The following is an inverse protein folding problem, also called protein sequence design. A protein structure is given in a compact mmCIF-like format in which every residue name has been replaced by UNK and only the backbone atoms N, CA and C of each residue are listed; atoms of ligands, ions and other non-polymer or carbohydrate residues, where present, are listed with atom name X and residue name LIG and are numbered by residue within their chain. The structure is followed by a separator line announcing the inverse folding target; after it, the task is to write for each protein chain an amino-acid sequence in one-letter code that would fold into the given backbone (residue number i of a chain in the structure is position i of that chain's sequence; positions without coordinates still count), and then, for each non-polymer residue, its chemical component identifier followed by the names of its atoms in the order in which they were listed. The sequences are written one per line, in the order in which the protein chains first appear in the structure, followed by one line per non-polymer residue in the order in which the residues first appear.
data_IF_401317710030
#
_entry.id   IF_401317710030
#
_cell.length_a   1.000
_cell.length_b   1.000
_cell.length_c   1.000
_cell.angle_alpha   90.00
_cell.angle_beta   90.00
_cell.angle_gamma   90.00
#
_symmetry.space_group_name_H-M   'P 1'
#
loop_
_entity.id
_entity.type
_entity.pdbx_description
1 polymer ?
#
# COMPACT_ATOMS: atom_id res chain seq x y z
N UNK A 1 -10.38 4.94 15.64
CA UNK A 1 -9.64 4.10 16.62
C UNK A 1 -9.25 2.71 15.84
N UNK A 2 -10.51 1.64 15.79
CA UNK A 2 -10.54 0.50 15.36
C UNK A 2 -9.46 0.58 13.78
N UNK A 3 -9.82 1.15 12.97
CA UNK A 3 -9.15 1.16 11.64
C UNK A 3 -8.00 1.53 11.69
N UNK A 4 -7.48 2.42 12.33
CA UNK A 4 -5.77 2.93 12.42
C UNK A 4 -5.46 1.93 13.18
N UNK A 5 -5.33 1.12 13.90
CA UNK A 5 -4.42 0.08 14.53
C UNK A 5 -4.48 -1.00 13.35
N UNK A 6 -5.72 -1.53 12.78
CA UNK A 6 -5.72 -2.51 11.79
C UNK A 6 -4.98 -1.87 10.71
N UNK A 7 -4.95 -0.66 10.49
CA UNK A 7 -4.31 -0.27 9.28
C UNK A 7 -2.62 -0.40 9.53
N UNK A 8 -2.35 -0.26 11.11
CA UNK A 8 -1.16 0.06 11.14
C UNK A 8 -0.03 -1.16 11.06
N UNK A 9 -1.09 -1.96 12.05
CA UNK A 9 -0.45 -3.70 11.95
C UNK A 9 -0.79 -4.23 10.22
N UNK A 10 -1.25 -3.89 9.59
CA UNK A 10 -1.53 -4.47 8.06
C UNK A 10 -0.15 -3.81 7.44
N UNK A 11 0.15 -2.40 8.15
CA UNK A 11 1.28 -1.74 7.32
C UNK A 11 2.79 -1.99 7.50
N UNK A 12 2.85 -2.66 9.22
CA UNK A 12 3.84 -3.70 9.41
C UNK A 12 4.26 -4.71 8.80
N UNK A 13 3.41 -5.48 8.53
CA UNK A 13 2.67 -7.06 8.08
C UNK A 13 3.15 -6.78 6.35
N UNK A 14 2.70 -5.84 5.79
CA UNK A 14 3.35 -5.49 4.21
C UNK A 14 4.88 -5.14 4.48
N UNK A 15 5.31 -4.29 5.62
CA UNK A 15 6.45 -4.36 5.59
C UNK A 15 7.06 -5.10 5.74
N UNK A 16 7.68 -6.12 6.43
CA UNK A 16 8.06 -7.39 6.74
C UNK A 16 7.78 -8.77 5.63
N UNK A 17 6.67 -8.75 4.58
CA UNK A 17 6.78 -8.93 3.59
C UNK A 17 7.28 -8.79 2.61
N UNK A 18 7.87 -7.44 2.59
CA UNK A 18 8.71 -6.36 1.07
C UNK A 18 10.51 -7.33 1.78
N UNK A 19 10.53 -7.13 2.85
CA UNK A 19 11.82 -7.22 3.53
C UNK A 19 12.08 -8.79 3.64
N UNK A 20 11.08 -9.81 3.30
CA UNK A 20 11.52 -10.97 3.07
C UNK A 20 12.06 -11.24 1.40
N UNK A 21 10.69 -10.79 0.84
CA UNK A 21 11.10 -11.13 -0.89
C UNK A 21 12.25 -10.12 -1.03
N UNK A 22 12.72 -8.88 -0.71
CA UNK A 22 13.93 -8.35 -0.84
C UNK A 22 15.38 -9.23 -0.47
N UNK A 23 15.72 -9.94 0.57
CA UNK A 23 16.49 -10.87 1.28
C UNK A 23 16.31 -12.27 0.49
N UNK A 24 14.92 -12.87 0.00
CA UNK A 24 14.97 -13.70 -0.50
C UNK A 24 14.99 -14.05 -1.82
N UNK A 25 16.15 -13.95 -2.54
CA UNK A 25 16.26 -13.89 -3.83
C UNK A 25 15.51 -15.10 -4.66
N UNK A 26 15.35 -16.49 -4.44
CA UNK A 26 14.93 -17.34 -5.22
C UNK A 26 13.17 -17.45 -5.16
N UNK A 27 12.82 -16.47 -4.18
CA UNK A 27 11.58 -15.60 -4.39
C UNK A 27 11.57 -14.82 -5.62
N UNK A 28 12.33 -14.57 -5.99
CA UNK A 28 11.62 -12.83 -6.94
C UNK A 28 11.83 -13.55 -8.45
N UNK A 29 10.84 -14.80 -8.45
CA UNK A 29 10.37 -15.26 -9.80
C UNK A 29 9.48 -14.57 -10.45
N UNK A 30 8.91 -14.53 -11.61
CA UNK A 30 8.15 -13.84 -12.21
C UNK A 30 6.48 -13.16 -11.40
N UNK A 31 5.77 -14.28 -10.89
CA UNK A 31 4.71 -14.21 -10.05
C UNK A 31 5.22 -13.57 -8.33
N UNK A 32 6.65 -13.58 -8.74
CA UNK A 32 7.10 -12.77 -7.04
C UNK A 32 7.45 -11.49 -6.90
N UNK A 33 8.20 -11.27 -8.36
CA UNK A 33 8.30 -10.08 -8.56
C UNK A 33 6.69 -9.03 -8.63
N UNK A 34 5.53 -9.74 -9.25
CA UNK A 34 3.96 -8.95 -8.79
C UNK A 34 3.80 -9.06 -7.71
N UNK A 35 4.22 -9.88 -6.83
CA UNK A 35 3.53 -9.82 -5.56
C UNK A 35 4.44 -8.39 -4.77
N UNK A 36 5.48 -8.14 -5.13
CA UNK A 36 6.74 -7.09 -4.65
C UNK A 36 5.95 -6.17 -4.67
N UNK A 37 5.17 -6.02 -6.16
CA UNK A 37 5.00 -4.31 -6.31
C UNK A 37 3.12 -4.09 -5.74
N UNK A 38 2.69 -5.38 -5.93
CA UNK A 38 1.28 -5.76 -5.25
C UNK A 38 1.55 -4.96 -3.71
N UNK A 39 2.40 -5.56 -2.85
CA UNK A 39 2.63 -5.31 -1.64
C UNK A 39 3.01 -4.13 -1.29
N UNK A 40 4.15 -2.75 -2.38
CA UNK A 40 4.48 -1.90 -2.38
C UNK A 40 3.06 -1.22 -2.62
N UNK A 41 2.63 -1.32 -3.63
CA UNK A 41 1.31 -0.56 -4.28
C UNK A 41 -0.05 0.19 -3.15
N UNK A 42 -0.17 -1.77 -2.21
CA UNK A 42 -0.74 -1.38 -0.76
C UNK A 42 -0.45 -0.82 0.17
N UNK A 43 0.82 -1.20 0.39
CA UNK A 43 1.47 -0.31 1.25
C UNK A 43 1.46 1.43 1.62
N UNK A 44 1.97 2.07 0.18
CA UNK A 44 1.10 3.34 -0.51
C UNK A 44 -0.17 3.32 -0.44
N UNK A 45 -1.06 2.62 -0.85
CA UNK A 45 -2.37 3.18 -0.13
C UNK A 45 -3.06 3.00 0.95
N UNK A 46 -2.11 2.21 1.95
CA UNK A 46 -2.54 2.43 3.13
C UNK A 46 -2.35 3.34 3.95
N UNK A 47 -0.38 3.62 3.95
CA UNK A 47 0.35 5.06 4.32
C UNK A 47 -1.11 6.18 4.18
N UNK A 48 -1.15 6.53 2.53
CA UNK A 48 -1.66 7.80 1.55
C UNK A 48 -3.34 7.94 2.79
N UNK A 49 -3.67 6.64 3.08
CA UNK A 49 -4.94 6.72 3.81
C UNK A 49 -4.61 7.67 5.07
N UNK A 50 -3.48 6.60 5.76
CA UNK A 50 -3.41 6.90 7.36
C UNK A 50 -2.98 8.22 7.46
N UNK A 51 -2.27 9.15 6.60
CA UNK A 51 -1.57 10.21 6.24
C UNK A 51 -2.68 11.28 6.15
N UNK A 52 -3.61 11.12 4.95
CA UNK A 52 -4.87 12.02 4.82
C UNK A 52 -5.97 11.95 5.70
N UNK A 53 -6.45 11.33 7.03
CA UNK A 53 -6.83 11.00 7.76
C UNK A 53 -6.85 12.14 8.43
N UNK A 54 -5.17 12.51 9.12
CA UNK A 54 -5.41 14.22 9.30
C UNK A 54 -4.96 15.38 8.88
N UNK A 55 -4.79 15.49 7.62
CA UNK A 55 -5.09 16.57 6.88
C UNK A 55 -6.19 16.61 6.11
N UNK A 56 -7.08 16.95 6.38
CA UNK A 56 -8.38 17.32 5.48
C UNK A 56 -8.63 19.06 5.68
N UNK A 57 -8.48 19.68 6.42
CA UNK A 57 -8.32 21.45 6.42
C UNK A 57 -7.75 21.61 5.35
N UNK A 58 -6.86 21.07 4.76
CA UNK A 58 -6.31 21.51 3.47
C UNK A 58 -7.10 21.24 1.91
N UNK A 59 -8.06 21.40 1.42
CA UNK A 59 -9.19 21.38 0.52
C UNK A 59 -8.04 20.73 -0.69
N UNK A 60 -6.85 20.97 -1.47
CA UNK A 60 -6.15 20.98 -2.12
C UNK A 60 -5.50 19.69 -2.09
N UNK A 61 -4.88 19.19 -0.89
CA UNK A 61 -4.19 18.47 -0.21
C UNK A 61 -5.25 17.20 -0.51
N UNK A 62 -5.81 17.00 0.24
CA UNK A 62 -7.65 16.22 0.72
C UNK A 62 -7.76 15.97 -0.81
N UNK A 63 -7.98 16.54 -2.01
CA UNK A 63 -8.42 16.29 -2.93
C UNK A 63 -6.90 15.41 -3.90
N UNK A 64 -6.10 16.06 -3.92
CA UNK A 64 -4.66 15.35 -4.10
C UNK A 64 -4.56 13.77 -3.70
N UNK A 65 -4.78 13.59 -2.08
CA UNK A 65 -4.23 12.22 -1.56
C UNK A 65 -5.52 11.09 -1.93
N UNK A 66 -6.95 11.72 -2.06
CA UNK A 66 -7.71 11.47 -2.43
C UNK A 66 -7.57 10.32 -3.94
N UNK A 67 -7.79 11.14 -4.84
CA UNK A 67 -6.62 10.52 -6.46
C UNK A 67 -5.77 9.92 -6.48
N UNK A 68 -4.94 10.14 -5.27
CA UNK A 68 -3.62 8.85 -4.88
C UNK A 68 -4.25 7.98 -4.52
N UNK A 69 -4.93 7.62 -3.21
CA UNK A 69 -5.54 6.51 -2.63
C UNK A 69 -6.04 5.72 -3.97
N UNK A 70 -6.81 6.55 -4.59
CA UNK A 70 -7.79 5.57 -5.49
C UNK A 70 -7.01 5.12 -6.71
N UNK A 71 -6.32 5.53 -7.16
CA UNK A 71 -5.27 4.96 -7.97
C UNK A 71 -4.37 4.35 -7.63
N UNK A 72 -3.61 4.15 -6.31
CA UNK A 72 -3.29 2.67 -5.54
C UNK A 72 -3.97 1.27 -5.48
N UNK A 73 -5.28 1.97 -5.13
CA UNK A 73 -6.74 0.39 -5.01
C UNK A 73 -6.67 0.09 -6.62
N UNK A 74 -7.10 0.74 -7.61
CA UNK A 74 -6.89 0.62 -8.94
C UNK A 74 -5.80 -0.20 -9.09
N UNK A 75 -4.40 0.33 -9.02
CA UNK A 75 -3.53 -0.62 -9.25
C UNK A 75 -2.87 -1.86 -8.72
N UNK A 76 -3.58 -1.66 -7.15
CA UNK A 76 -3.38 -3.11 -6.69
C UNK A 76 -4.70 -4.38 -7.20
N UNK A 77 -5.83 -3.64 -7.11
CA UNK A 77 -6.81 -4.98 -8.14
C UNK A 77 -6.29 -5.38 -9.29
N UNK A 78 -5.85 -4.57 -10.68
CA UNK A 78 -5.09 -4.88 -11.33
C UNK A 78 -3.89 -6.01 -11.25
N UNK A 79 -3.15 -5.52 -10.24
CA UNK A 79 -2.36 -6.33 -9.57
C UNK A 79 -2.24 -7.63 -9.10
N UNK A 80 -3.43 -7.84 -8.64
CA UNK A 80 -4.05 -8.84 -8.25
C UNK A 80 -5.03 -9.74 -9.43
N UNK A 81 -5.04 -9.39 -10.29
CA UNK A 81 -5.54 -10.01 -11.18
C UNK A 81 -4.49 -10.72 -12.47
N UNK A 82 -3.00 -10.40 -12.24
CA UNK A 82 -2.36 -10.82 -12.98
C UNK A 82 -1.26 -12.00 -12.28
#
# INVERSE_FOLDING_TARGET
IVSMVCTSLSLLCLFISFVVYCTFRPLRSLPGKNNMNLIVTLFLAQLLYLVGAGRTEIVGVCEAMAIFIHYFWLAAFCAMNV
#
